data_IF_948106755091
#
_entry.id   IF_948106755091
#
_cell.length_a   1.000
_cell.length_b   1.000
_cell.length_c   1.000
_cell.angle_alpha   90.00
_cell.angle_beta   90.00
_cell.angle_gamma   90.00
#
_symmetry.space_group_name_H-M   'P 1'
#
loop_
_entity.id
_entity.type
_entity.pdbx_description
1 polymer ?
#
# COMPACT_ATOMS: atom_id res chain seq x y z
N UNK A 1 12.16 -14.30 -22.67
CA UNK A 1 11.73 -15.29 -21.64
C UNK A 1 10.21 -14.85 -20.82
N UNK A 2 10.37 -13.95 -19.89
CA UNK A 2 8.75 -13.61 -18.61
C UNK A 2 7.82 -13.02 -20.12
N UNK A 3 8.12 -12.26 -20.99
CA UNK A 3 7.19 -11.82 -21.88
C UNK A 3 6.37 -12.81 -22.73
N UNK A 4 7.54 -13.72 -22.54
CA UNK A 4 6.79 -14.95 -23.54
C UNK A 4 5.65 -16.08 -22.78
N UNK A 5 6.26 -15.96 -21.45
CA UNK A 5 5.07 -16.96 -20.62
C UNK A 5 4.16 -16.46 -20.26
N UNK A 6 3.64 -15.33 -20.29
CA UNK A 6 2.98 -14.55 -19.62
C UNK A 6 1.10 -14.67 -20.78
N UNK A 7 0.03 -14.70 -19.84
CA UNK A 7 -0.91 -15.11 -20.91
C UNK A 7 -1.15 -14.49 -21.71
N UNK A 8 -1.98 -14.96 -22.99
CA UNK A 8 -2.15 -14.07 -23.88
C UNK A 8 -3.28 -13.58 -24.23
N UNK A 9 -4.40 -14.17 -23.19
CA UNK A 9 -6.13 -13.99 -22.90
C UNK A 9 -6.04 -12.45 -21.82
N UNK A 10 -5.01 -12.27 -20.93
CA UNK A 10 -5.49 -11.43 -19.95
C UNK A 10 -4.25 -10.85 -19.51
N UNK A 11 -4.15 -9.78 -18.82
CA UNK A 11 -2.98 -9.09 -18.50
C UNK A 11 -2.32 -9.71 -17.15
N UNK A 12 -1.14 -9.85 -17.30
CA UNK A 12 -0.34 -10.48 -16.14
C UNK A 12 0.14 -9.40 -15.19
N UNK A 13 0.60 -10.11 -14.07
CA UNK A 13 1.18 -9.51 -13.32
C UNK A 13 2.40 -9.96 -12.93
N UNK A 14 3.78 -9.08 -13.11
CA UNK A 14 5.18 -10.15 -12.90
C UNK A 14 5.64 -9.51 -11.50
N UNK A 15 5.75 -10.54 -10.51
CA UNK A 15 6.30 -10.65 -9.47
C UNK A 15 7.76 -11.03 -9.23
N UNK A 16 8.28 -10.60 -8.23
CA UNK A 16 9.61 -11.25 -7.61
C UNK A 16 9.28 -11.54 -6.05
N UNK A 17 9.90 -12.97 -6.10
CA UNK A 17 9.83 -13.60 -4.98
C UNK A 17 11.61 -13.52 -4.73
N UNK A 18 12.13 -13.16 -3.41
CA UNK A 18 13.49 -13.30 -3.32
C UNK A 18 13.70 -14.03 -1.67
N UNK A 19 14.35 -14.74 -1.37
CA UNK A 19 14.45 -15.75 0.19
C UNK A 19 15.66 -15.24 0.24
N UNK A 20 15.46 -14.27 1.40
CA UNK A 20 16.88 -13.50 2.29
C UNK A 20 17.12 -14.63 3.15
N UNK A 21 18.81 -14.39 3.90
CA UNK A 21 19.29 -15.20 4.71
C UNK A 21 19.07 -14.52 6.31
N UNK A 22 18.06 -13.45 6.56
CA UNK A 22 17.81 -13.51 7.70
C UNK A 22 16.74 -14.33 8.51
N UNK A 23 16.51 -14.31 9.95
CA UNK A 23 15.91 -14.44 10.69
C UNK A 23 14.64 -13.72 11.28
N UNK A 24 13.35 -13.75 10.73
CA UNK A 24 12.09 -12.73 10.93
C UNK A 24 12.33 -13.06 11.73
N UNK A 25 11.94 -13.80 12.88
CA UNK A 25 11.83 -13.99 14.42
C UNK A 25 12.32 -12.85 15.36
N UNK A 26 13.82 -12.70 15.26
CA UNK A 26 14.78 -11.71 15.42
C UNK A 26 14.38 -9.82 15.16
N UNK A 27 13.81 -9.40 16.04
CA UNK A 27 13.38 -7.96 16.07
C UNK A 27 14.51 -7.12 15.44
N UNK A 28 15.87 -7.38 15.23
CA UNK A 28 17.72 -6.74 14.75
C UNK A 28 17.17 -7.17 13.05
N UNK A 29 17.23 -8.42 12.62
CA UNK A 29 16.23 -8.87 11.44
C UNK A 29 15.12 -8.78 10.34
N UNK A 30 14.66 -7.97 11.21
CA UNK A 30 13.26 -8.16 10.65
C UNK A 30 13.76 -6.62 9.38
N UNK A 31 13.25 -7.29 8.58
CA UNK A 31 13.36 -6.10 6.93
C UNK A 31 11.68 -5.83 6.56
N UNK A 32 11.39 -4.47 6.97
CA UNK A 32 10.53 -3.58 6.35
C UNK A 32 10.99 -2.04 5.54
N UNK A 33 10.45 -2.01 4.70
CA UNK A 33 10.93 -0.90 4.31
C UNK A 33 9.61 -0.21 3.34
N UNK A 34 10.28 0.86 2.25
CA UNK A 34 9.45 1.26 1.30
C UNK A 34 10.90 1.54 0.09
N UNK A 35 10.29 1.31 -1.18
CA UNK A 35 11.02 1.58 -2.68
C UNK A 35 10.39 2.30 -3.33
N UNK A 36 10.51 3.19 -4.31
CA UNK A 36 10.18 3.88 -5.55
C UNK A 36 10.41 3.06 -6.57
N UNK A 37 9.58 2.37 -7.46
CA UNK A 37 10.30 1.66 -8.78
C UNK A 37 9.94 2.63 -9.70
N UNK A 38 11.01 3.26 -10.52
CA UNK A 38 11.64 3.82 -11.46
C UNK A 38 10.10 4.01 -12.36
N UNK A 39 9.87 3.06 -12.99
CA UNK A 39 8.65 3.15 -13.68
C UNK A 39 7.57 2.83 -13.11
N UNK A 40 7.21 2.67 -11.97
CA UNK A 40 6.41 2.13 -11.32
C UNK A 40 5.82 0.47 -11.30
N UNK A 41 4.64 0.40 -10.58
CA UNK A 41 4.14 -1.48 -10.91
C UNK A 41 3.75 -1.28 -11.90
N UNK A 42 3.37 -0.05 -12.95
CA UNK A 42 2.42 0.00 -14.44
C UNK A 42 0.82 -0.34 -14.13
N UNK A 43 0.09 0.28 -12.54
CA UNK A 43 -1.13 0.06 -12.11
C UNK A 43 -1.20 1.49 -11.46
N UNK A 44 -2.04 2.46 -11.25
CA UNK A 44 -2.30 3.62 -10.59
C UNK A 44 -3.21 2.38 -9.48
N UNK A 45 -1.97 2.94 -8.15
CA UNK A 45 -2.44 2.25 -6.95
C UNK A 45 -3.94 3.15 -6.76
N UNK A 46 -5.11 2.83 -5.90
CA UNK A 46 -6.21 2.75 -5.42
C UNK A 46 -5.75 3.35 -4.01
N UNK A 47 -5.83 4.28 -3.68
CA UNK A 47 -5.26 4.93 -2.05
C UNK A 47 -6.76 6.15 -1.70
N UNK A 48 -6.67 5.18 -0.19
CA UNK A 48 -7.66 6.06 0.62
C UNK A 48 -6.90 6.54 1.59
N UNK A 49 -7.46 8.15 1.89
CA UNK A 49 -7.08 9.06 3.26
C UNK A 49 -8.00 9.21 4.51
N UNK A 50 -7.31 8.51 5.40
CA UNK A 50 -8.05 9.49 6.95
C UNK A 50 -7.85 10.18 7.44
N UNK A 51 -8.09 11.27 7.16
CA UNK A 51 -8.16 12.75 7.18
C UNK A 51 -9.03 13.79 7.70
N UNK A 52 -9.20 15.03 8.20
CA UNK A 52 -10.13 15.67 7.63
C UNK A 52 -9.76 17.27 7.67
N UNK A 53 -10.12 18.39 7.65
CA UNK A 53 -10.39 20.09 7.66
C UNK A 53 -9.02 20.58 6.39
N UNK A 54 -8.08 20.50 6.40
CA UNK A 54 -7.54 20.93 5.49
C UNK A 54 -6.62 19.88 4.70
N UNK A 55 -6.13 18.74 5.72
CA UNK A 55 -5.59 17.64 5.12
C UNK A 55 -5.93 16.72 4.42
N UNK A 56 -7.66 16.64 4.53
CA UNK A 56 -8.33 16.11 3.56
C UNK A 56 -8.45 16.55 2.08
N UNK A 57 -8.65 17.93 2.20
CA UNK A 57 -8.59 18.99 1.27
C UNK A 57 -7.34 18.61 0.54
N UNK A 58 -6.31 18.53 0.81
CA UNK A 58 -4.83 18.66 0.65
C UNK A 58 -4.64 16.80 -0.74
N UNK A 59 -5.12 16.00 0.22
CA UNK A 59 -5.46 14.57 0.36
C UNK A 59 -5.93 14.32 -1.14
N UNK A 60 -7.48 15.02 -1.34
CA UNK A 60 -8.32 14.58 -3.00
C UNK A 60 -7.32 15.43 -3.84
N UNK A 61 -7.20 16.90 -3.29
CA UNK A 61 -5.88 17.71 -4.97
C UNK A 61 -5.25 16.95 -5.19
N UNK A 62 -4.46 16.10 -4.19
CA UNK A 62 -3.41 14.83 -4.54
C UNK A 62 -3.58 13.92 -5.27
N UNK A 63 -5.39 13.64 -5.28
CA UNK A 63 -5.54 12.45 -6.41
C UNK A 63 -6.57 11.34 -5.45
N UNK A 64 -6.31 11.17 -4.10
CA UNK A 64 -6.98 10.23 -3.60
C UNK A 64 -8.29 9.78 -3.86
N UNK A 65 -8.32 8.79 -3.93
CA UNK A 65 -9.71 7.72 -4.35
C UNK A 65 -10.52 7.75 -3.65
N UNK A 66 -10.85 7.76 -2.18
CA UNK A 66 -12.01 8.26 -1.10
C UNK A 66 -10.53 9.00 -0.11
N UNK A 67 -11.71 9.99 0.42
CA UNK A 67 -10.73 10.91 1.45
C UNK A 67 -12.08 11.18 2.63
N UNK A 68 -11.72 10.89 4.10
CA UNK A 68 -12.67 10.92 5.10
C UNK A 68 -11.93 10.60 6.24
N UNK A 69 -12.98 11.18 7.18
CA UNK A 69 -13.07 10.87 9.01
C UNK A 69 -13.56 9.91 9.52
N UNK A 70 -14.55 10.06 10.20
CA UNK A 70 -15.88 9.28 10.86
C UNK A 70 -16.96 7.77 9.76
N UNK A 71 -17.11 8.72 8.59
CA UNK A 71 -17.77 7.96 7.88
C UNK A 71 -17.10 6.90 6.97
N UNK A 72 -15.69 7.21 6.59
CA UNK A 72 -14.71 6.53 5.86
C UNK A 72 -14.07 4.86 7.10
N UNK A 73 -14.21 5.53 8.20
CA UNK A 73 -13.46 4.43 9.33
C UNK A 73 -14.53 3.34 9.24
N UNK A 74 -15.98 3.83 9.36
CA UNK A 74 -17.31 2.74 9.42
C UNK A 74 -17.97 2.19 8.23
N UNK A 75 -17.25 2.76 6.87
CA UNK A 75 -17.52 2.04 5.75
C UNK A 75 -16.27 0.90 5.83
N UNK A 76 -15.03 1.10 6.19
CA UNK A 76 -13.91 0.24 6.16
C UNK A 76 -14.32 -0.60 7.26
N UNK A 77 -15.04 -0.45 8.69
CA UNK A 77 -15.12 -0.91 9.94
C UNK A 77 -16.02 -2.28 9.52
N UNK A 78 -16.96 -1.61 8.70
CA UNK A 78 -17.88 -2.81 8.01
C UNK A 78 -17.51 -3.48 6.89
N UNK A 79 -16.14 -3.91 6.41
CA UNK A 79 -15.66 -4.00 5.57
C UNK A 79 -15.26 -3.90 4.22
N UNK A 80 -15.78 -2.88 3.94
CA UNK A 80 -14.94 -2.40 2.86
C UNK A 80 -13.22 -2.43 2.68
N UNK A 81 -12.50 -2.78 1.99
CA UNK A 81 -11.23 -2.88 1.26
C UNK A 81 -10.71 -3.01 -0.20
N UNK A 82 -11.78 -2.24 -0.79
CA UNK A 82 -11.48 -2.27 -2.53
C UNK A 82 -10.70 -0.96 -2.66
N UNK A 83 -9.36 -0.89 -2.32
CA UNK A 83 -8.76 -0.12 -2.47
C UNK A 83 -6.82 -0.77 -1.90
N UNK A 84 -5.80 -0.19 -2.69
CA UNK A 84 -4.35 -0.89 -2.52
C UNK A 84 -3.99 -0.15 -1.24
N UNK A 85 -3.67 0.54 -0.66
CA UNK A 85 -3.25 1.55 0.00
C UNK A 85 -4.14 2.52 0.90
N UNK A 86 -3.70 2.83 2.14
CA UNK A 86 -4.04 3.55 3.18
C UNK A 86 -3.20 4.33 3.72
N UNK A 87 -3.60 5.67 3.53
CA UNK A 87 -2.90 6.81 4.73
C UNK A 87 -3.76 7.45 5.78
N UNK A 88 -3.08 8.14 6.96
CA UNK A 88 -3.72 8.85 7.82
C UNK A 88 -3.18 9.56 8.37
N UNK A 89 -3.77 10.89 8.97
CA UNK A 89 -3.05 11.65 9.71
C UNK A 89 -2.55 10.96 11.17
N UNK A 90 -1.67 11.24 11.52
CA UNK A 90 -1.43 10.88 13.12
C UNK A 90 -2.71 11.13 14.17
N UNK A 91 -3.30 12.45 13.82
CA UNK A 91 -4.26 12.28 14.97
C UNK A 91 -6.01 11.26 15.40
N UNK A 92 -6.31 10.73 13.52
CA UNK A 92 -6.86 9.86 13.11
C UNK A 92 -6.53 8.60 13.18
N UNK A 93 -5.66 8.41 13.75
CA UNK A 93 -4.80 6.74 14.25
C UNK A 93 -5.81 6.36 15.64
N UNK A 94 -6.09 6.96 16.60
CA UNK A 94 -6.64 6.53 17.80
C UNK A 94 -7.70 5.60 16.85
N UNK A 95 -9.07 6.14 16.20
CA UNK A 95 -10.01 5.48 15.47
C UNK A 95 -9.53 4.49 14.28
N UNK A 96 -8.45 4.91 13.49
CA UNK A 96 -7.78 3.70 12.46
C UNK A 96 -7.50 2.57 13.54
N UNK A 97 -6.68 2.59 14.40
CA UNK A 97 -6.31 1.58 14.63
C UNK A 97 -6.69 0.40 15.00
N UNK A 98 -8.51 0.67 15.21
CA UNK A 98 -9.57 0.10 15.83
C UNK A 98 -9.77 -1.07 14.72
N UNK A 99 -9.30 -0.50 13.59
CA UNK A 99 -9.86 -1.37 12.18
C UNK A 99 -8.74 -2.49 12.29
N UNK A 100 -8.02 -2.77 12.87
CA UNK A 100 -6.84 -3.42 12.93
C UNK A 100 -7.06 -5.20 12.62
N UNK A 101 -8.79 -5.51 13.48
CA UNK A 101 -9.16 -7.27 12.76
C UNK A 101 -9.41 -6.90 10.95
N UNK A 102 -9.67 -5.81 10.45
CA UNK A 102 -9.92 -5.68 8.72
C UNK A 102 -8.60 -5.30 7.95
N UNK A 103 -7.95 -4.10 8.64
CA UNK A 103 -6.56 -3.99 7.63
C UNK A 103 -5.56 -5.00 7.94
N UNK A 104 -5.00 -5.04 9.26
CA UNK A 104 -3.83 -5.47 9.43
C UNK A 104 -3.99 -7.49 8.63
N UNK A 105 -5.01 -8.35 8.71
CA UNK A 105 -4.17 -9.35 7.91
C UNK A 105 -4.49 -9.25 6.25
N UNK A 106 -4.88 -8.07 5.59
CA UNK A 106 -4.58 -7.77 4.35
C UNK A 106 -3.49 -6.54 3.98
N UNK A 107 -2.68 -6.13 5.05
CA UNK A 107 -1.39 -5.16 5.23
C UNK A 107 -2.01 -4.10 4.45
N UNK A 108 -3.01 -3.70 4.90
CA UNK A 108 -3.42 -1.86 4.31
C UNK A 108 -3.76 -1.28 5.67
N UNK A 109 -2.64 -1.79 6.69
CA UNK A 109 -2.79 -0.69 8.17
C UNK A 109 -2.14 0.33 7.95
N UNK A 110 -2.43 1.85 7.85
CA UNK A 110 -1.16 2.98 7.93
C UNK A 110 -0.09 2.57 9.10
N UNK A 111 1.16 2.82 8.36
CA UNK A 111 2.34 2.76 9.60
C UNK A 111 3.26 3.55 8.80
N UNK A 112 3.13 4.79 10.17
CA UNK A 112 4.75 5.77 10.46
C UNK A 112 6.05 5.51 9.81
N UNK A 113 6.32 3.95 10.21
CA UNK A 113 7.96 3.38 9.01
C UNK A 113 7.73 3.63 7.89
N UNK A 114 6.34 3.08 6.88
CA UNK A 114 6.62 3.62 5.91
C UNK A 114 5.87 5.04 5.40
N UNK A 115 5.65 5.75 6.00
CA UNK A 115 5.11 6.79 5.75
C UNK A 115 3.97 7.40 5.28
N UNK A 116 3.45 6.41 5.56
CA UNK A 116 1.74 6.24 5.61
C UNK A 116 0.99 6.49 6.51
N UNK A 117 1.44 6.48 7.99
CA UNK A 117 1.05 8.19 8.84
C UNK A 117 2.10 9.42 8.89
N UNK A 118 1.15 10.11 8.32
CA UNK A 118 2.26 11.38 7.90
C UNK A 118 1.25 12.59 8.68
N UNK A 119 1.36 13.68 9.04
CA UNK A 119 0.80 15.41 8.84
C UNK A 119 0.76 15.84 7.05
N UNK A 120 1.49 15.22 6.30
CA UNK A 120 1.82 15.58 4.98
C UNK A 120 1.16 14.10 3.85
N UNK A 121 -0.44 14.24 4.03
CA UNK A 121 -0.94 12.96 3.39
C UNK A 121 -1.11 13.80 1.90
N UNK A 122 -0.62 15.05 1.21
CA UNK A 122 -0.64 14.89 -0.20
C UNK A 122 0.42 13.94 -0.75
N UNK A 123 1.72 14.21 0.03
CA UNK A 123 2.91 13.94 -0.09
C UNK A 123 3.00 12.37 -0.83
N UNK A 124 2.25 11.63 0.68
CA UNK A 124 2.14 10.64 0.59
C UNK A 124 1.22 9.57 -0.36
N UNK A 125 0.23 10.48 -0.91
CA UNK A 125 -0.48 9.92 -2.13
C UNK A 125 0.16 10.16 -3.42
N UNK A 126 0.57 11.23 -3.92
CA UNK A 126 1.83 11.29 -4.56
C UNK A 126 2.73 10.49 -4.96
N UNK A 127 3.56 9.65 -3.67
CA UNK A 127 4.11 8.72 -3.51
C UNK A 127 3.59 7.30 -4.01
N UNK A 128 2.67 7.12 -3.74
CA UNK A 128 2.29 5.70 -3.25
C UNK A 128 1.61 5.72 -5.50
N UNK A 129 1.02 6.52 -5.39
CA UNK A 129 0.58 6.54 -7.25
C UNK A 129 2.25 6.97 -7.82
N UNK A 130 2.74 7.70 -7.48
CA UNK A 130 4.19 7.38 -8.33
C UNK A 130 4.69 6.36 -7.90
N UNK A 131 4.65 5.42 -7.46
CA UNK A 131 5.14 3.57 -7.99
C UNK A 131 6.20 3.49 -6.49
N UNK A 132 5.48 4.10 -4.70
CA UNK A 132 6.50 3.90 -3.73
C UNK A 132 6.05 2.57 -3.60
N UNK A 133 6.20 1.57 -3.41
CA UNK A 133 5.83 0.33 -2.92
C UNK A 133 6.16 0.21 -1.29
N UNK A 134 5.24 -0.60 -0.48
CA UNK A 134 5.73 -0.90 1.03
C UNK A 134 6.38 -2.44 0.88
N UNK A 135 7.48 -2.58 0.91
CA UNK A 135 7.78 -4.29 1.08
C UNK A 135 8.03 -4.62 3.18
N UNK A 136 7.69 -6.14 3.28
CA UNK A 136 8.28 -6.48 4.31
C UNK A 136 7.78 -8.66 4.32
N UNK A 137 9.06 -8.72 4.54
CA UNK A 137 9.75 -10.20 4.52
C UNK A 137 8.40 -11.28 5.70
N UNK A 138 8.16 -12.45 4.91
CA UNK A 138 7.30 -13.14 5.54
C UNK A 138 7.91 -14.06 6.60
N UNK A 139 7.39 -14.92 7.39
CA UNK A 139 7.96 -15.27 8.31
C UNK A 139 8.67 -16.79 8.14
N UNK A 140 8.56 -17.06 6.71
CA UNK A 140 9.78 -17.86 5.89
C UNK A 140 11.12 -16.96 5.00
N UNK A 141 10.89 -15.75 5.93
CA UNK A 141 12.15 -15.49 5.06
C UNK A 141 11.93 -14.60 3.57
N UNK A 142 11.44 -14.86 2.86
CA UNK A 142 10.97 -14.49 1.71
C UNK A 142 10.26 -13.11 1.56
N UNK A 143 10.63 -12.29 0.54
CA UNK A 143 10.07 -11.40 0.06
C UNK A 143 9.35 -10.91 -1.18
N UNK A 144 8.18 -10.76 -1.16
CA UNK A 144 7.69 -10.97 -2.53
C UNK A 144 6.91 -9.05 -2.67
N UNK A 145 6.68 -8.84 -3.96
CA UNK A 145 6.53 -7.76 -4.44
C UNK A 145 6.25 -7.80 -6.08
N UNK A 146 5.38 -7.09 -6.79
CA UNK A 146 5.12 -6.70 -7.75
C UNK A 146 5.94 -5.78 -8.15
N UNK A 147 6.25 -5.82 -9.17
CA UNK A 147 7.68 -5.01 -9.94
C UNK A 147 7.18 -4.55 -11.13
N UNK A 148 6.13 -5.00 -11.93
CA UNK A 148 5.57 -4.76 -13.43
C UNK A 148 4.22 -5.36 -13.77
N UNK A 149 3.51 -4.91 -14.53
CA UNK A 149 2.47 -4.81 -14.94
C UNK A 149 2.09 -5.25 -16.64
N UNK A 150 1.76 -6.19 -16.87
CA UNK A 150 2.56 -6.86 -18.75
C UNK A 150 1.03 -7.13 -19.52
N UNK A 151 0.59 -5.84 -20.35
CA UNK A 151 -0.29 -6.20 -21.29
C UNK A 151 -0.41 -7.63 -21.90
N UNK A 152 -1.47 -8.54 -21.93
CA UNK A 152 -1.38 -9.35 -22.87
C UNK A 152 -1.27 -9.03 -24.19
N UNK A 153 -1.44 -10.05 -24.92
CA UNK A 153 -0.35 -10.47 -26.14
C UNK A 153 -1.37 -11.06 -27.33
N UNK A 154 -1.82 -9.94 -28.22
CA UNK A 154 -2.72 -10.35 -29.52
C UNK A 154 -1.65 -11.81 -29.75
#
# INVERSE_FOLDING_TARGET
>A
MVRETGSKKFDSTIEVAVKLGVDPRKADQMIRGTVSLPHGTGKTARVIVFATGPAADAARAAGADEVGGDELIEKVAAGWVDFDSAVSTPELMGKVGRLGKVLGPRNLMPNPKTGTVTPDVAKAVNDIKGGKIEFRIDKQSNLHFIIAWMRSRD
#
